data_IF_475425058562
#
_entry.id   IF_475425058562
#
_cell.length_a   1.000
_cell.length_b   1.000
_cell.length_c   1.000
_cell.angle_alpha   90.00
_cell.angle_beta   90.00
_cell.angle_gamma   90.00
#
_symmetry.space_group_name_H-M   'P 1'
#
loop_
_entity.id
_entity.type
_entity.pdbx_description
1 polymer ?
#
# COMPACT_ATOMS: atom_id res chain seq x y z
N UNK A 1 -6.66 6.02 23.73
CA UNK A 1 -7.56 6.86 22.36
C UNK A 1 -8.58 6.20 22.12
N UNK A 2 -9.64 6.50 22.17
CA UNK A 2 -10.70 5.51 21.64
C UNK A 2 -10.95 5.94 20.24
N UNK A 3 -11.71 4.86 19.32
CA UNK A 3 -11.50 5.42 17.88
C UNK A 3 -12.96 6.57 17.80
N UNK A 4 -13.69 6.93 18.59
CA UNK A 4 -14.50 8.13 18.42
C UNK A 4 -13.86 9.94 18.59
N UNK A 5 -12.74 9.70 19.20
CA UNK A 5 -11.22 10.92 19.30
C UNK A 5 -10.81 10.88 17.79
N UNK A 6 -11.22 10.09 16.70
CA UNK A 6 -10.39 10.03 15.38
C UNK A 6 -11.31 10.52 14.58
N UNK A 7 -12.70 10.28 14.77
CA UNK A 7 -13.71 10.75 13.79
C UNK A 7 -13.83 11.58 14.05
N UNK A 8 -13.79 12.63 15.41
CA UNK A 8 -14.40 13.81 15.82
C UNK A 8 -13.77 14.91 14.92
N UNK A 9 -12.61 15.29 14.15
CA UNK A 9 -11.99 16.16 13.39
C UNK A 9 -13.06 15.66 11.95
N UNK A 10 -13.35 14.65 11.39
CA UNK A 10 -13.82 14.26 9.97
C UNK A 10 -15.56 14.99 9.85
N UNK A 11 -16.05 15.34 11.02
CA UNK A 11 -17.42 16.18 10.82
C UNK A 11 -17.29 17.35 10.83
N UNK A 12 -16.22 18.19 11.18
CA UNK A 12 -16.41 19.35 11.20
C UNK A 12 -16.36 20.39 10.16
N UNK A 13 -17.63 20.32 9.21
CA UNK A 13 -17.91 21.19 8.28
C UNK A 13 -19.13 20.81 7.56
N UNK A 14 -19.89 20.78 8.11
CA UNK A 14 -21.77 20.42 7.66
C UNK A 14 -22.38 20.19 8.41
N UNK A 15 -23.27 20.42 9.05
CA UNK A 15 -24.77 20.67 9.93
C UNK A 15 -25.67 20.07 9.52
N UNK A 16 -25.61 18.58 9.64
CA UNK A 16 -27.21 18.32 9.78
C UNK A 16 -27.67 17.88 10.97
N UNK A 17 -28.37 17.94 11.47
CA UNK A 17 -28.37 17.73 13.29
C UNK A 17 -29.26 16.51 13.39
N UNK A 18 -28.51 15.43 13.80
CA UNK A 18 -28.41 14.27 14.53
C UNK A 18 -28.14 14.44 15.07
N UNK A 19 -28.66 14.65 16.82
CA UNK A 19 -28.23 14.06 17.74
C UNK A 19 -28.17 13.03 17.93
N UNK A 20 -26.31 12.41 18.04
CA UNK A 20 -25.96 11.05 18.75
C UNK A 20 -26.00 10.76 19.66
N UNK A 21 -27.65 9.96 19.69
CA UNK A 21 -27.63 8.99 20.10
C UNK A 21 -27.40 7.99 19.68
N UNK A 22 -27.10 6.34 20.73
CA UNK A 22 -26.43 5.20 19.94
C UNK A 22 -26.76 4.97 18.47
N UNK A 23 -27.82 5.07 18.05
CA UNK A 23 -28.46 4.55 16.85
C UNK A 23 -27.94 5.61 15.68
N UNK A 24 -27.02 6.52 15.54
CA UNK A 24 -26.51 7.11 14.68
C UNK A 24 -25.45 6.99 14.11
N UNK A 25 -24.21 6.32 15.30
CA UNK A 25 -23.02 6.10 14.96
C UNK A 25 -23.50 4.29 14.07
N UNK A 26 -24.10 3.72 14.70
CA UNK A 26 -24.45 2.34 14.00
C UNK A 26 -24.63 2.18 12.65
N UNK A 27 -25.50 3.75 12.20
CA UNK A 27 -25.85 3.81 10.80
C UNK A 27 -24.37 3.91 9.89
N UNK A 28 -23.72 5.49 10.87
CA UNK A 28 -22.32 5.43 9.51
C UNK A 28 -21.31 4.66 10.03
N UNK A 29 -21.23 3.51 10.50
CA UNK A 29 -20.41 2.44 10.55
C UNK A 29 -21.19 1.45 9.44
N UNK A 30 -21.91 1.17 9.40
CA UNK A 30 -22.55 0.49 8.60
C UNK A 30 -22.50 1.28 6.88
N UNK A 31 -22.72 2.37 6.38
CA UNK A 31 -22.49 3.21 5.61
C UNK A 31 -21.06 2.97 4.98
N UNK A 32 -20.11 3.14 5.88
CA UNK A 32 -18.60 2.80 5.90
C UNK A 32 -18.30 1.65 5.34
N UNK A 33 -19.04 0.27 6.04
CA UNK A 33 -18.92 -0.66 5.49
C UNK A 33 -19.53 -1.21 4.57
N UNK A 34 -20.39 -0.34 3.50
CA UNK A 34 -21.73 -0.96 2.58
C UNK A 34 -20.67 -1.28 1.54
N UNK A 35 -20.96 -2.41 1.36
CA UNK A 35 -20.16 -2.99 0.07
C UNK A 35 -21.24 -2.85 -1.08
N UNK A 36 -22.26 -2.75 -1.08
CA UNK A 36 -22.81 -2.95 -2.42
C UNK A 36 -24.32 -1.70 -2.10
N UNK A 37 -24.15 -0.79 -2.48
CA UNK A 37 -24.90 -0.07 -2.94
C UNK A 37 -26.26 -0.20 -3.91
N UNK A 38 -27.63 0.19 -3.66
CA UNK A 38 -28.76 -0.25 -4.84
C UNK A 38 -28.95 1.46 -5.26
N UNK A 39 -29.34 1.53 -5.96
CA UNK A 39 -30.05 2.61 -6.76
C UNK A 39 -31.71 2.26 -6.89
N UNK A 40 -31.95 3.13 -6.08
CA UNK A 40 -33.53 2.55 -5.95
C UNK A 40 -34.47 3.68 -6.98
N UNK A 41 -35.25 3.38 -7.72
CA UNK A 41 -36.15 4.20 -8.35
C UNK A 41 -37.16 5.46 -7.89
N UNK A 42 -36.50 6.13 -7.86
CA UNK A 42 -37.11 7.57 -7.26
C UNK A 42 -38.06 8.56 -8.42
N UNK A 43 -39.29 8.83 -7.90
CA UNK A 43 -40.35 10.01 -8.57
C UNK A 43 -39.86 11.34 -8.29
N UNK A 44 -38.99 11.77 -7.21
CA UNK A 44 -38.49 12.89 -7.37
C UNK A 44 -37.00 13.28 -7.91
N UNK A 45 -37.30 13.21 -9.11
CA UNK A 45 -35.89 13.88 -9.97
C UNK A 45 -35.32 15.13 -10.03
N UNK A 46 -35.84 16.05 -9.04
CA UNK A 46 -35.39 17.34 -8.61
C UNK A 46 -34.92 17.47 -7.33
N UNK A 47 -35.05 16.85 -6.27
CA UNK A 47 -34.49 17.09 -5.15
C UNK A 47 -33.21 15.74 -4.70
N UNK A 48 -33.99 14.58 -5.48
CA UNK A 48 -33.43 13.20 -5.06
C UNK A 48 -33.45 12.42 -6.50
N UNK A 49 -32.97 12.94 -7.09
CA UNK A 49 -32.26 12.13 -8.60
C UNK A 49 -31.93 11.29 -8.79
N UNK A 50 -30.89 10.75 -7.57
CA UNK A 50 -29.85 9.70 -7.05
C UNK A 50 -30.87 8.88 -5.75
N UNK A 51 -31.75 8.33 -5.47
CA UNK A 51 -31.74 7.33 -4.13
C UNK A 51 -31.16 6.34 -3.88
N UNK A 52 -29.92 6.34 -3.24
CA UNK A 52 -29.47 4.89 -2.71
C UNK A 52 -29.64 4.31 -1.00
N UNK A 53 -29.68 2.95 -1.03
CA UNK A 53 -29.61 2.29 -0.05
C UNK A 53 -28.05 1.37 0.11
N UNK A 54 -28.15 1.26 1.35
CA UNK A 54 -26.88 -0.29 1.64
C UNK A 54 -27.43 -1.15 1.48
N UNK A 55 -27.14 -2.41 0.51
CA UNK A 55 -28.05 -3.60 0.87
C UNK A 55 -27.06 -4.67 1.03
N UNK A 56 -25.88 -4.65 1.63
CA UNK A 56 -25.20 -5.13 1.78
C UNK A 56 -23.81 -4.98 2.72
N UNK A 57 -23.56 -5.23 4.12
CA UNK A 57 -22.37 -4.45 4.69
C UNK A 57 -21.77 -5.48 5.00
N UNK A 58 -20.12 -5.62 5.32
CA UNK A 58 -19.47 -6.19 6.18
C UNK A 58 -20.36 -6.70 7.79
N UNK A 59 -19.61 -7.83 7.96
CA UNK A 59 -20.23 -8.61 9.52
C UNK A 59 -18.92 -7.91 9.66
N UNK A 60 -19.68 -7.92 11.69
CA UNK A 60 -19.08 -6.95 12.61
C UNK A 60 -17.66 -7.74 12.83
N UNK A 61 -17.47 -6.12 13.76
CA UNK A 61 -15.31 -6.07 14.02
C UNK A 61 -15.35 -6.93 14.06
N UNK A 62 -13.96 -7.67 14.31
CA UNK A 62 -12.58 -8.22 15.09
C UNK A 62 -12.75 -7.55 16.38
N UNK A 63 -12.40 -8.27 17.99
CA UNK A 63 -11.76 -8.15 18.88
C UNK A 63 -10.81 -6.83 19.07
N UNK A 64 -10.62 -6.27 19.81
CA UNK A 64 -9.47 -4.62 19.41
C UNK A 64 -7.36 -5.49 19.50
N UNK A 65 -7.47 -6.91 20.23
CA UNK A 65 -6.86 -7.53 20.22
C UNK A 65 -6.27 -7.93 19.15
N UNK A 66 -7.13 -8.50 17.62
CA UNK A 66 -6.86 -8.73 16.76
C UNK A 66 -5.88 -7.50 16.08
N UNK A 67 -6.93 -5.87 16.11
CA UNK A 67 -5.86 -4.82 15.35
C UNK A 67 -4.71 -4.48 16.13
N UNK A 68 -4.73 -4.82 17.75
CA UNK A 68 -3.11 -4.93 17.94
C UNK A 68 -2.03 -5.69 17.85
N UNK A 69 -2.54 -6.74 17.08
CA UNK A 69 -1.70 -7.83 16.73
C UNK A 69 -1.31 -7.18 15.49
N UNK A 70 -2.19 -6.72 14.73
CA UNK A 70 -1.93 -6.27 13.12
C UNK A 70 -1.03 -5.20 13.08
N UNK A 71 -1.35 -4.37 14.65
CA UNK A 71 -0.56 -3.19 14.85
C UNK A 71 1.30 -3.47 14.69
N UNK A 72 1.19 -4.20 15.99
CA UNK A 72 2.67 -5.31 16.07
C UNK A 72 3.09 -5.70 15.20
N UNK A 73 2.63 -6.28 13.96
CA UNK A 73 2.94 -7.37 12.63
C UNK A 73 3.39 -6.01 11.99
N UNK A 74 2.39 -5.07 11.79
CA UNK A 74 2.73 -4.05 10.68
C UNK A 74 4.08 -3.13 11.22
N UNK A 75 4.16 -2.85 12.52
CA UNK A 75 5.54 -1.98 12.79
C UNK A 75 6.80 -2.92 13.02
N UNK A 76 6.64 -4.54 13.05
CA UNK A 76 7.75 -5.61 12.92
C UNK A 76 8.41 -5.23 11.41
N UNK A 77 7.23 -4.87 10.57
CA UNK A 77 7.27 -5.48 9.15
C UNK A 77 8.29 -4.02 9.14
N UNK A 78 7.93 -3.08 9.28
CA UNK A 78 8.40 -1.59 8.97
C UNK A 78 9.96 -1.83 9.79
N UNK A 79 10.16 -1.97 10.77
CA UNK A 79 11.30 -2.00 11.53
C UNK A 79 12.42 -2.94 10.52
N UNK A 80 11.86 -4.16 10.60
CA UNK A 80 12.97 -5.48 10.05
C UNK A 80 13.25 -4.68 8.25
N UNK A 81 12.39 -4.46 7.70
CA UNK A 81 12.75 -3.41 6.63
C UNK A 81 13.84 -2.22 6.79
N UNK A 82 13.59 -1.36 7.31
CA UNK A 82 14.71 -0.55 7.81
C UNK A 82 15.96 -0.89 8.24
N UNK A 83 15.71 -2.13 9.65
CA UNK A 83 17.29 -2.68 9.79
C UNK A 83 17.97 -3.23 8.70
N UNK A 84 16.91 -4.11 8.05
CA UNK A 84 18.16 -4.78 6.99
C UNK A 84 18.47 -3.31 5.61
N UNK A 85 17.56 -2.50 5.45
CA UNK A 85 18.11 -1.46 4.16
C UNK A 85 19.15 -0.61 5.05
N UNK A 86 18.72 -0.42 6.12
CA UNK A 86 20.56 0.40 7.06
C UNK A 86 21.69 -0.37 7.44
N UNK A 87 21.64 -1.62 7.27
CA UNK A 87 22.22 -2.65 7.43
C UNK A 87 22.96 -2.65 5.62
N UNK A 88 22.42 -2.78 5.02
CA UNK A 88 22.84 -2.31 3.53
C UNK A 88 23.42 -1.25 3.02
N UNK A 89 23.19 -0.53 3.26
CA UNK A 89 23.93 0.82 3.07
C UNK A 89 25.31 0.68 3.83
N UNK A 90 25.12 1.03 5.41
CA UNK A 90 25.93 0.58 6.11
C UNK A 90 27.39 -0.41 6.07
N UNK A 91 27.31 -1.40 5.35
CA UNK A 91 27.52 -2.27 5.13
C UNK A 91 28.30 -2.57 3.70
N UNK A 92 28.64 -1.55 2.82
CA UNK A 92 28.70 -1.49 1.63
C UNK A 92 30.08 -1.83 0.78
N UNK A 93 31.19 -2.33 2.00
CA UNK A 93 32.28 -2.83 1.54
C UNK A 93 32.64 -4.26 2.38
N UNK A 94 31.81 -4.92 3.10
CA UNK A 94 32.05 -6.16 3.15
C UNK A 94 31.03 -6.92 2.23
N UNK A 95 31.56 -8.07 1.77
CA UNK A 95 31.30 -9.36 1.02
C UNK A 95 31.02 -9.96 1.57
N UNK A 96 30.52 -10.03 2.78
CA UNK A 96 30.18 -11.01 4.01
C UNK A 96 29.68 -11.42 5.29
N UNK A 97 28.22 -11.09 4.99
CA UNK A 97 27.61 -11.38 5.47
C UNK A 97 25.88 -12.28 5.13
N UNK A 98 26.76 -13.26 4.02
CA UNK A 98 25.89 -13.71 3.30
C UNK A 98 24.94 -14.70 3.78
N UNK A 99 24.71 -15.20 5.05
CA UNK A 99 24.42 -15.88 5.49
C UNK A 99 22.60 -16.17 6.13
N UNK A 100 22.16 -14.91 6.30
CA UNK A 100 20.68 -14.75 6.94
C UNK A 100 19.94 -14.86 5.91
N UNK A 101 18.77 -15.50 6.03
CA UNK A 101 17.53 -15.49 5.48
C UNK A 101 16.93 -14.34 5.52
N UNK A 102 17.11 -13.20 5.26
CA UNK A 102 17.12 -11.78 5.74
C UNK A 102 15.57 -11.54 5.11
N UNK A 103 15.50 -12.08 3.35
CA UNK A 103 14.14 -12.03 2.67
C UNK A 103 12.75 -12.99 3.68
N UNK A 104 12.90 -13.62 4.21
CA UNK A 104 12.27 -14.99 5.17
C UNK A 104 11.28 -13.83 6.59
N UNK A 105 12.35 -12.70 7.02
CA UNK A 105 12.15 -11.76 7.94
C UNK A 105 11.39 -10.02 7.36
N UNK A 106 11.20 -10.40 5.75
CA UNK A 106 10.66 -9.18 5.18
C UNK A 106 9.10 -9.29 4.45
N UNK A 107 8.24 -8.57 4.32
CA UNK A 107 6.62 -8.76 4.42
C UNK A 107 6.63 -9.55 3.11
N UNK A 108 7.61 -9.35 2.21
CA UNK A 108 7.69 -10.01 0.82
C UNK A 108 8.41 -11.39 0.90
N UNK A 109 8.19 -12.05 2.22
CA UNK A 109 9.19 -13.11 2.39
C UNK A 109 8.38 -14.34 2.09
N UNK A 110 8.55 -15.49 1.85
CA UNK A 110 7.53 -16.94 1.93
C UNK A 110 6.85 -16.78 2.85
N UNK A 111 7.10 -16.64 4.26
CA UNK A 111 6.70 -16.53 5.72
C UNK A 111 5.79 -15.03 6.24
N UNK A 112 5.99 -14.07 6.07
CA UNK A 112 5.52 -12.79 6.41
C UNK A 112 4.49 -12.13 5.06
N UNK A 113 4.27 -12.87 3.82
CA UNK A 113 3.65 -12.17 2.86
C UNK A 113 1.84 -13.12 2.77
N UNK A 114 2.17 -14.26 2.95
CA UNK A 114 0.71 -14.77 4.07
C UNK A 114 -0.19 -14.21 4.61
N UNK A 115 0.72 -13.61 5.70
CA UNK A 115 0.37 -12.95 6.78
C UNK A 115 -0.23 -11.39 6.34
N UNK A 116 0.57 -10.95 5.55
CA UNK A 116 0.30 -9.30 5.33
C UNK A 116 -0.70 -9.86 4.24
N UNK A 117 -1.27 -10.82 3.43
CA UNK A 117 -2.07 -11.25 2.75
C UNK A 117 -3.47 -11.56 3.43
N UNK A 118 -2.87 -12.54 4.71
CA UNK A 118 -4.54 -12.57 5.21
C UNK A 118 -5.03 -11.26 6.28
N UNK A 119 -4.35 -10.72 6.27
CA UNK A 119 -4.60 -9.18 7.41
C UNK A 119 -5.29 -8.22 6.34
N UNK A 120 -5.25 -8.51 5.30
CA UNK A 120 -5.68 -7.55 4.14
C UNK A 120 -6.53 -8.05 3.39
N UNK A 121 -7.13 -9.64 3.27
CA UNK A 121 -8.04 -10.17 2.95
C UNK A 121 -9.44 -10.01 4.04
N UNK A 122 -8.63 -10.10 5.16
CA UNK A 122 -10.09 -10.05 6.36
C UNK A 122 -10.00 -8.73 6.97
N UNK A 123 -9.08 -7.47 6.29
CA UNK A 123 -9.08 -6.25 6.30
C UNK A 123 -10.37 -5.45 6.90
N UNK A 124 -11.50 -5.78 6.40
CA UNK A 124 -12.67 -5.09 6.53
C UNK A 124 -12.98 -4.96 7.87
N UNK A 125 -12.76 -5.85 8.79
CA UNK A 125 -12.86 -6.10 9.66
C UNK A 125 -12.09 -6.09 11.25
N UNK A 126 -10.83 -5.41 10.77
CA UNK A 126 -9.68 -5.02 11.29
C UNK A 126 -10.09 -3.11 11.16
N UNK A 127 -10.41 -2.67 12.10
CA UNK A 127 -10.75 -1.38 12.19
C UNK A 127 -10.51 -1.02 13.66
N UNK A 128 -10.34 -1.62 14.75
CA UNK A 128 -9.78 -1.27 16.19
C UNK A 128 -8.52 -1.52 16.26
N UNK A 129 -7.76 -0.04 16.72
CA UNK A 129 -6.14 0.37 16.73
C UNK A 129 -5.32 0.67 15.21
N UNK A 130 -6.04 -0.87 14.40
CA UNK A 130 -5.52 -0.27 12.75
C UNK A 130 -6.19 -0.03 12.24
N UNK A 131 -6.51 0.93 12.08
CA UNK A 131 -8.14 1.12 10.81
C UNK A 131 -7.22 0.78 9.53
N UNK A 132 -7.81 -0.47 8.86
CA UNK A 132 -6.83 -0.96 7.69
C UNK A 132 -7.37 -0.50 6.33
N UNK A 133 -8.65 0.18 6.16
CA UNK A 133 -8.59 1.44 5.13
C UNK A 133 -7.87 2.66 5.22
N UNK A 134 -7.38 2.85 6.30
CA UNK A 134 -6.57 4.17 6.24
C UNK A 134 -5.51 3.63 6.25
N UNK A 135 -4.30 2.95 6.95
CA UNK A 135 -3.34 2.30 6.87
C UNK A 135 -2.85 1.22 5.60
N UNK A 136 -3.79 0.89 5.23
CA UNK A 136 -3.09 -0.55 4.14
C UNK A 136 -2.50 -0.22 3.34
N UNK A 137 -2.66 1.44 2.55
CA UNK A 137 -2.04 1.72 1.60
C UNK A 137 -0.42 1.40 2.27
N UNK A 138 -0.21 1.91 2.91
CA UNK A 138 1.65 2.28 3.72
C UNK A 138 1.90 0.67 4.09
N UNK A 139 1.15 -0.36 4.44
CA UNK A 139 1.42 -1.87 4.37
C UNK A 139 1.60 -2.05 2.60
N UNK A 140 1.02 -2.17 1.92
CA UNK A 140 1.20 -2.25 0.49
C UNK A 140 2.80 -1.59 -0.05
N UNK A 141 2.69 -0.50 0.55
CA UNK A 141 3.48 -0.06 0.25
C UNK A 141 4.75 -0.03 0.71
N UNK A 142 5.15 -1.03 1.62
CA UNK A 142 5.88 -1.73 2.69
C UNK A 142 6.63 -2.92 2.06
N UNK A 143 4.98 -3.44 1.58
CA UNK A 143 5.14 -4.96 0.92
C UNK A 143 6.01 -5.06 -0.39
N UNK A 144 5.48 -3.74 -0.99
CA UNK A 144 6.37 -3.39 -2.30
C UNK A 144 7.32 -3.22 -2.69
N UNK A 145 8.22 -2.03 -1.55
CA UNK A 145 9.40 -1.63 -1.66
C UNK A 145 10.25 -2.94 -0.79
N UNK A 146 9.73 -3.33 0.22
CA UNK A 146 10.59 -4.48 0.71
C UNK A 146 10.98 -5.91 -0.86
N UNK A 147 9.60 -5.92 -1.53
CA UNK A 147 9.72 -7.41 -2.53
C UNK A 147 11.39 -6.44 -3.90
N UNK A 148 11.06 -4.92 -4.16
CA UNK A 148 12.03 -4.16 -5.14
C UNK A 148 13.66 -4.41 -4.41
N UNK A 149 13.39 -4.21 -2.88
CA UNK A 149 14.83 -4.34 -2.19
C UNK A 149 15.45 -5.39 -1.95
N UNK A 150 14.51 -6.74 -2.14
CA UNK A 150 15.38 -8.09 -1.02
C UNK A 150 15.07 -8.62 -2.45
N UNK A 151 16.36 -9.24 -2.93
CA UNK A 151 15.90 -10.74 -3.85
C UNK A 151 16.07 -12.01 -2.86
N UNK A 152 14.96 -12.74 -3.97
CA UNK A 152 15.38 -13.86 -3.38
C UNK A 152 16.62 -14.75 -3.41
N UNK A 153 17.26 -15.19 -2.55
CA UNK A 153 18.21 -16.41 -1.96
C UNK A 153 18.04 -17.65 -2.14
N UNK A 154 17.62 -18.46 -2.91
CA UNK A 154 17.33 -19.79 -3.74
C UNK A 154 18.47 -20.63 -4.60
N UNK A 155 18.96 -21.61 -4.23
CA UNK A 155 20.06 -22.33 -4.20
C UNK A 155 18.99 -22.96 -5.69
N UNK A 156 19.50 -23.14 -6.68
CA UNK A 156 18.52 -23.67 -8.38
C UNK A 156 17.58 -22.78 -8.55
N UNK A 157 17.78 -22.54 -10.33
CA UNK A 157 17.06 -21.64 -11.21
C UNK A 157 15.12 -21.85 -10.65
N UNK A 158 14.53 -23.16 -10.50
CA UNK A 158 13.46 -23.73 -10.05
C UNK A 158 12.77 -23.04 -8.66
N UNK A 159 13.32 -23.00 -7.97
CA UNK A 159 13.15 -22.43 -6.39
C UNK A 159 13.33 -21.34 -6.62
N UNK A 160 14.11 -20.58 -7.14
CA UNK A 160 13.93 -18.89 -7.29
C UNK A 160 12.91 -18.52 -7.94
N UNK A 161 12.73 -19.54 -9.02
CA UNK A 161 11.31 -19.49 -10.10
C UNK A 161 10.09 -19.10 -9.18
N UNK A 162 9.97 -20.06 -8.57
CA UNK A 162 8.65 -20.57 -8.06
C UNK A 162 8.77 -19.69 -6.09
N UNK A 163 9.85 -18.87 -6.03
CA UNK A 163 9.36 -17.59 -4.87
C UNK A 163 9.60 -16.26 -5.63
N UNK A 164 10.09 -16.46 -6.13
CA UNK A 164 9.89 -15.41 -7.29
C UNK A 164 7.98 -14.71 -7.70
N UNK A 165 8.20 -15.94 -8.44
CA UNK A 165 6.50 -16.45 -8.76
C UNK A 165 5.40 -15.98 -7.64
N UNK A 166 5.14 -16.42 -6.99
CA UNK A 166 5.01 -16.57 -5.09
C UNK A 166 4.65 -15.22 -5.14
N UNK A 167 5.93 -14.53 -4.41
CA UNK A 167 5.99 -12.80 -4.29
C UNK A 167 5.28 -12.11 -5.35
N UNK A 168 5.33 -12.27 -7.07
CA UNK A 168 5.02 -11.46 -7.83
C UNK A 168 3.28 -11.96 -7.51
N UNK A 169 2.80 -13.07 -7.18
CA UNK A 169 1.30 -13.62 -7.02
C UNK A 169 1.19 -12.95 -5.65
N UNK A 170 1.66 -12.92 -4.40
CA UNK A 170 1.37 -11.88 -3.33
C UNK A 170 1.41 -10.69 -3.60
N UNK A 171 1.83 -10.03 -4.23
CA UNK A 171 1.72 -8.27 -4.50
C UNK A 171 0.58 -8.10 -5.24
N UNK A 172 0.34 -9.26 -6.38
CA UNK A 172 -1.13 -8.83 -7.12
C UNK A 172 -2.76 -9.39 -6.03
N UNK A 173 -2.47 -10.28 -5.06
CA UNK A 173 -3.55 -10.80 -3.95
C UNK A 173 -3.51 -9.55 -3.32
N UNK A 174 -2.57 -8.53 -2.45
CA UNK A 174 -2.24 -8.09 -1.68
C UNK A 174 -2.96 -6.16 -2.30
N UNK A 175 -2.86 -6.30 -3.68
CA UNK A 175 -3.27 -4.91 -4.20
C UNK A 175 -5.06 -5.25 -4.39
N UNK A 176 -5.50 -6.48 -4.82
CA UNK A 176 -6.72 -6.78 -4.89
C UNK A 176 -7.52 -6.54 -3.52
N UNK A 177 -7.04 -7.41 -2.42
CA UNK A 177 -7.11 -7.14 -1.32
C UNK A 177 -7.86 -5.91 -0.56
N UNK A 178 -6.54 -5.15 -0.50
CA UNK A 178 -6.55 -3.92 -0.45
C UNK A 178 -7.66 -2.94 -0.93
N UNK A 179 -7.84 -3.44 -2.55
CA UNK A 179 -8.71 -2.54 -3.45
C UNK A 179 -10.05 -2.87 -2.52
N UNK A 180 -10.65 -4.22 -2.21
CA UNK A 180 -11.60 -4.38 -1.68
C UNK A 180 -11.64 -3.65 0.04
N UNK A 181 -10.95 -3.67 0.23
CA UNK A 181 -10.95 -2.58 1.71
C UNK A 181 -11.26 -0.86 1.53
N UNK A 182 -10.36 -0.54 0.73
CA UNK A 182 -10.15 1.01 -0.19
C UNK A 182 -11.58 1.64 0.16
N UNK A 183 -11.87 0.69 -1.67
CA UNK A 183 -12.48 1.04 -2.29
C UNK A 183 -14.21 1.29 -1.70
N UNK A 184 -14.70 0.39 -0.89
CA UNK A 184 -16.25 0.77 0.21
C UNK A 184 -15.97 2.07 1.13
N UNK A 185 -14.72 1.95 2.02
CA UNK A 185 -14.70 3.01 2.90
C UNK A 185 -14.73 4.72 2.09
N UNK A 186 -13.83 4.62 0.82
CA UNK A 186 -14.04 6.19 0.38
C UNK A 186 -15.60 5.93 0.09
N UNK A 187 -15.94 5.43 -0.55
CA UNK A 187 -17.26 5.63 -1.00
C UNK A 187 -18.22 5.65 -0.15
N UNK A 188 -18.29 5.22 1.05
CA UNK A 188 -19.19 5.57 2.10
C UNK A 188 -18.97 6.48 3.07
N UNK A 189 -17.53 7.24 2.37
CA UNK A 189 -16.96 8.74 2.79
C UNK A 189 -17.73 9.47 2.34
N UNK A 190 -17.46 9.24 0.83
CA UNK A 190 -18.06 10.59 0.24
C UNK A 190 -19.60 10.94 0.09
N UNK A 191 -20.39 9.37 0.27
CA UNK A 191 -22.17 9.07 0.48
C UNK A 191 -22.15 10.11 1.77
N UNK A 192 -21.60 9.94 3.09
CA UNK A 192 -21.59 10.24 4.04
C UNK A 192 -21.85 11.92 4.21
N UNK A 193 -20.42 12.19 3.15
CA UNK A 193 -19.84 13.75 3.52
C UNK A 193 -20.73 14.96 2.54
N UNK A 194 -21.73 14.08 1.33
CA UNK A 194 -21.95 14.47 -0.34
C UNK A 194 -23.20 14.39 0.03
N UNK A 195 -23.71 13.43 0.46
CA UNK A 195 -25.54 13.11 0.74
C UNK A 195 -26.73 13.37 1.33
N UNK A 196 -27.54 14.00 1.73
CA UNK A 196 -28.54 13.95 2.45
C UNK A 196 -29.25 12.95 3.03
N UNK A 197 -29.88 12.25 4.39
CA UNK A 197 -30.47 11.40 4.51
C UNK A 197 -32.03 11.68 3.98
N UNK A 198 -32.64 10.77 3.43
CA UNK A 198 -33.59 10.58 2.87
C UNK A 198 -34.62 10.83 4.33
N UNK A 199 -34.56 9.54 5.21
CA UNK A 199 -35.54 9.79 6.24
C UNK A 199 -36.37 7.87 6.05
N UNK A 200 -36.46 7.63 4.83
CA UNK A 200 -37.19 6.51 4.69
C UNK A 200 -36.82 4.82 4.76
N UNK A 201 -35.38 4.92 5.30
CA UNK A 201 -34.72 4.07 5.67
C UNK A 201 -33.78 5.05 6.66
N UNK A 202 -33.14 3.76 7.60
CA UNK A 202 -31.87 4.92 8.63
C UNK A 202 -30.26 4.50 7.49
N UNK A 203 -30.65 3.99 6.25
CA UNK A 203 -29.26 4.02 5.77
C UNK A 203 -29.23 4.76 4.10
N UNK A 204 -31.00 5.31 3.79
CA UNK A 204 -31.34 5.54 3.03
C UNK A 204 -30.73 7.46 2.49
N UNK A 205 -30.12 7.29 1.34
CA UNK A 205 -29.15 8.87 1.05
C UNK A 205 -30.14 9.37 -0.28
N UNK A 206 -30.12 10.44 -0.69
CA UNK A 206 -30.58 11.70 -1.38
C UNK A 206 -29.18 12.16 -1.47
N UNK A 207 -28.58 12.32 -2.61
CA UNK A 207 -27.88 12.30 -4.35
C UNK A 207 -28.44 13.42 -5.22
N UNK A 208 -27.95 14.62 -5.82
CA UNK A 208 -27.57 15.20 -7.08
C UNK A 208 -27.04 14.50 -7.92
N UNK A 209 -25.74 14.15 -7.50
CA UNK A 209 -24.89 13.41 -8.55
C UNK A 209 -24.41 11.85 -7.80
N UNK A 210 -24.21 10.95 -9.32
CA UNK A 210 -24.35 9.50 -9.07
C UNK A 210 -23.07 9.22 -8.20
N UNK A 211 -23.48 8.12 -7.34
CA UNK A 211 -22.46 7.72 -6.48
C UNK A 211 -21.19 6.83 -7.11
N UNK A 212 -20.06 7.71 -7.09
CA UNK A 212 -18.49 6.79 -7.70
C UNK A 212 -17.93 5.78 -6.37
N UNK A 213 -17.61 4.55 -7.22
CA UNK A 213 -16.99 3.31 -6.30
C UNK A 213 -15.50 3.83 -6.28
N UNK A 214 -15.17 3.71 -4.65
CA UNK A 214 -13.90 4.76 -4.56
C UNK A 214 -13.77 6.36 -4.26
N UNK A 215 -14.96 6.64 -4.17
CA UNK A 215 -14.62 7.83 -4.46
C UNK A 215 -14.01 8.44 -4.92
N UNK A 216 -14.54 9.98 -5.25
CA UNK A 216 -14.08 10.71 -5.44
C UNK A 216 -12.46 11.50 -4.91
N UNK A 217 -12.88 11.75 -3.92
CA UNK A 217 -11.55 12.33 -3.38
C UNK A 217 -10.34 11.85 -3.07
N UNK A 218 -10.36 10.49 -2.92
CA UNK A 218 -8.88 9.51 -3.46
C UNK A 218 -9.13 8.89 -4.02
N UNK A 219 -8.11 9.14 -5.13
CA UNK A 219 -7.84 7.86 -6.10
C UNK A 219 -6.81 6.79 -6.22
N UNK A 220 -6.63 6.97 -4.76
CA UNK A 220 -5.82 5.67 -4.44
C UNK A 220 -6.45 4.21 -4.93
N UNK A 221 -5.45 3.80 -5.92
CA UNK A 221 -5.88 2.15 -5.82
C UNK A 221 -4.78 1.15 -5.16
N UNK A 222 -5.37 -0.40 -5.07
CA UNK A 222 -4.39 -0.96 -4.37
C UNK A 222 -3.90 -1.95 -6.15
N UNK A 223 -4.47 -2.36 -6.92
CA UNK A 223 -4.26 -2.05 -8.38
C UNK A 223 -3.62 -1.04 -9.46
N UNK A 224 -2.55 -0.65 -9.00
CA UNK A 224 -2.26 0.77 -9.66
C UNK A 224 -1.07 0.37 -10.93
N UNK A 225 -0.52 1.41 -11.78
CA UNK A 225 0.81 1.57 -12.24
C UNK A 225 2.01 0.94 -11.28
N UNK A 226 2.25 1.16 -10.09
CA UNK A 226 2.96 0.95 -9.13
C UNK A 226 3.01 -0.95 -8.77
N UNK A 227 2.18 -1.51 -8.71
CA UNK A 227 1.47 -2.54 -8.55
C UNK A 227 2.65 -3.42 -9.81
N UNK A 228 1.88 -2.67 -11.20
CA UNK A 228 2.19 -3.49 -12.34
C UNK A 228 4.13 -3.40 -12.52
N UNK A 229 4.31 -2.05 -12.54
CA UNK A 229 5.84 -1.69 -12.78
C UNK A 229 6.43 -2.98 -11.58
N UNK A 230 6.27 -3.03 -10.78
CA UNK A 230 6.40 -4.20 -9.70
C UNK A 230 6.76 -5.19 -9.97
N UNK A 231 5.73 -5.78 -10.20
CA UNK A 231 5.41 -7.17 -11.25
C UNK A 231 6.09 -7.30 -12.48
N UNK A 232 6.15 -6.13 -13.48
CA UNK A 232 7.13 -6.34 -14.37
C UNK A 232 8.34 -6.68 -14.33
N UNK A 233 8.47 -6.01 -12.93
CA UNK A 233 10.14 -6.02 -12.61
C UNK A 233 10.78 -7.32 -11.74
N UNK A 234 9.52 -7.70 -10.76
CA UNK A 234 10.21 -8.64 -10.70
C UNK A 234 9.95 -10.04 -11.18
N UNK A 235 9.19 -9.85 -12.67
CA UNK A 235 9.23 -11.12 -13.72
C UNK A 235 10.54 -10.69 -14.59
N UNK A 236 10.87 -10.26 -15.03
CA UNK A 236 12.10 -9.76 -15.64
C UNK A 236 13.32 -10.11 -14.52
N UNK A 237 13.51 -9.83 -13.22
CA UNK A 237 14.21 -11.01 -12.21
C UNK A 237 14.61 -12.46 -12.80
N UNK A 238 13.51 -13.17 -12.91
CA UNK A 238 12.70 -14.52 -13.31
C UNK A 238 14.02 -14.98 -14.68
N UNK A 239 13.46 -14.02 -15.76
CA UNK A 239 13.23 -14.47 -17.10
C UNK A 239 14.84 -14.31 -17.21
N UNK A 240 15.36 -13.07 -16.83
CA UNK A 240 16.90 -12.83 -16.83
C UNK A 240 17.66 -14.33 -15.99
N UNK A 241 17.26 -14.62 -14.94
CA UNK A 241 18.12 -15.78 -14.39
C UNK A 241 17.81 -16.81 -15.19
N UNK A 242 16.58 -17.06 -16.08
CA UNK A 242 16.23 -18.84 -16.38
C UNK A 242 17.47 -18.62 -17.88
N UNK A 243 16.91 -17.72 -18.56
CA UNK A 243 17.39 -17.46 -19.92
C UNK A 243 19.01 -16.60 -20.10
N UNK A 244 19.69 -16.78 -18.96
CA UNK A 244 20.50 -16.22 -19.23
C UNK A 244 21.25 -14.45 -19.25
N UNK A 245 21.98 -13.87 -18.82
CA UNK A 245 22.25 -12.08 -18.66
C UNK A 245 22.84 -11.66 -19.88
N UNK A 246 21.88 -11.60 -21.09
CA UNK A 246 22.23 -10.94 -22.42
C UNK A 246 22.33 -9.65 -21.52
N UNK A 247 23.37 -8.55 -22.50
CA UNK A 247 23.01 -7.23 -22.45
C UNK A 247 22.12 -6.52 -22.59
N UNK A 248 20.67 -7.14 -23.30
CA UNK A 248 19.94 -6.08 -23.51
C UNK A 248 18.70 -6.72 -22.31
N UNK A 249 18.68 -8.32 -22.02
CA UNK A 249 18.17 -8.45 -20.56
C UNK A 249 18.64 -7.69 -19.04
N UNK A 250 19.67 -7.36 -19.19
CA UNK A 250 20.14 -6.45 -18.07
C UNK A 250 19.85 -5.83 -17.98
N UNK A 251 19.84 -4.80 -19.18
CA UNK A 251 19.38 -3.41 -19.62
C UNK A 251 17.49 -3.27 -18.96
N UNK A 252 16.78 -4.40 -19.47
CA UNK A 252 15.77 -4.56 -19.49
C UNK A 252 15.27 -4.45 -17.96
N UNK A 253 15.65 -5.31 -17.83
CA UNK A 253 15.47 -5.67 -16.01
C UNK A 253 15.84 -4.25 -14.96
N UNK A 254 16.96 -3.47 -15.41
CA UNK A 254 17.54 -2.63 -14.56
C UNK A 254 16.69 -1.43 -14.76
N UNK A 255 16.12 -1.35 -16.40
CA UNK A 255 14.93 -0.30 -16.26
C UNK A 255 13.77 -0.26 -15.86
N UNK A 256 13.35 -1.44 -15.44
CA UNK A 256 12.05 -1.59 -14.45
C UNK A 256 12.28 -1.93 -13.11
N UNK A 257 13.20 -2.17 -12.44
CA UNK A 257 13.44 -1.97 -11.34
C UNK A 257 13.64 -0.36 -11.04
N UNK A 258 14.38 0.30 -12.23
CA UNK A 258 14.45 1.93 -11.73
C UNK A 258 13.14 2.47 -11.82
N UNK A 259 12.07 2.01 -12.96
CA UNK A 259 10.90 2.53 -13.23
C UNK A 259 10.11 2.03 -11.76
N UNK A 260 9.99 0.67 -11.10
CA UNK A 260 9.43 0.56 -10.26
C UNK A 260 9.79 1.39 -8.77
N UNK A 261 11.19 1.58 -8.93
CA UNK A 261 11.61 2.46 -7.43
C UNK A 261 11.05 3.99 -7.54
N UNK A 262 10.68 4.24 -9.31
CA UNK A 262 10.33 6.17 -9.48
C UNK A 262 8.73 5.93 -9.43
N UNK A 263 7.89 4.95 -9.24
CA UNK A 263 6.89 4.74 -8.93
C UNK A 263 5.90 4.58 -7.36
N UNK A 264 7.12 3.63 -6.94
CA UNK A 264 7.00 3.31 -5.41
C UNK A 264 6.96 4.64 -4.52
N UNK A 265 8.06 5.25 -5.22
CA UNK A 265 8.63 6.84 -4.39
C UNK A 265 7.73 8.06 -4.52
N UNK A 266 6.61 7.73 -5.90
CA UNK A 266 5.41 8.90 -6.02
C UNK A 266 4.78 8.37 -5.85
N UNK A 267 4.30 6.96 -5.81
CA UNK A 267 2.70 6.53 -4.66
C UNK A 267 3.44 6.98 -2.93
N UNK A 268 4.75 7.09 -2.61
CA UNK A 268 4.89 7.43 -1.13
C UNK A 268 4.44 9.19 -0.89
N UNK A 269 4.94 9.68 -1.76
CA UNK A 269 4.73 11.43 -2.41
C UNK A 269 3.25 11.39 -2.22
N UNK A 270 2.53 10.90 -3.03
CA UNK A 270 0.73 10.87 -3.38
C UNK A 270 0.27 10.93 -1.79
N UNK A 271 0.61 9.58 -1.29
CA UNK A 271 0.46 9.44 -0.13
C UNK A 271 0.45 10.07 1.27
N UNK A 272 1.85 10.78 1.56
CA UNK A 272 2.39 11.50 2.83
C UNK A 272 1.45 12.95 2.01
N UNK A 273 1.37 13.52 1.04
CA UNK A 273 0.54 14.64 0.35
C UNK A 273 -0.59 14.61 1.11
N UNK A 274 -1.46 13.62 0.53
CA UNK A 274 -2.90 13.63 0.99
C UNK A 274 -3.46 13.42 2.90
N UNK A 275 -2.83 12.65 3.02
CA UNK A 275 -3.06 12.66 4.70
C UNK A 275 -1.94 13.88 5.22
N UNK A 276 -1.48 14.83 4.75
CA UNK A 276 -0.94 15.82 5.25
C UNK A 276 -2.63 17.06 5.45
N UNK A 277 -3.10 16.72 4.36
CA UNK A 277 -4.28 17.73 4.25
C UNK A 277 -5.50 16.97 4.90
N UNK A 278 -5.84 15.73 4.70
CA UNK A 278 -6.98 15.07 5.21
C UNK A 278 -6.73 13.66 6.28
N UNK A 279 -5.59 13.36 6.85
CA UNK A 279 -5.43 12.39 7.79
C UNK A 279 -5.30 13.14 9.06
N UNK A 280 -5.62 11.91 9.74
CA UNK A 280 -5.44 11.96 10.87
C UNK A 280 -3.49 11.97 11.71
N UNK A 281 -3.15 12.45 12.61
CA UNK A 281 -1.67 12.26 13.15
C UNK A 281 -1.31 10.68 13.35
N UNK A 282 -1.56 9.84 13.32
CA UNK A 282 -1.27 8.52 12.73
C UNK A 282 -1.17 8.00 11.65
N UNK A 283 -2.08 8.64 10.77
CA UNK A 283 -1.58 8.61 9.21
C UNK A 283 -0.76 9.20 8.48
N UNK A 284 -0.33 10.30 9.13
CA UNK A 284 0.78 11.04 8.85
C UNK A 284 1.51 10.68 9.46
N UNK A 285 2.26 9.86 10.25
CA UNK A 285 3.38 9.51 10.88
C UNK A 285 3.31 8.12 10.14
N UNK A 286 2.15 7.44 9.92
CA UNK A 286 3.07 5.71 9.46
C UNK A 286 3.30 6.45 7.93
N UNK A 287 2.72 7.03 6.78
CA UNK A 287 3.25 7.15 5.91
C UNK A 287 4.33 8.13 5.53
N UNK A 288 4.80 8.97 6.51
CA UNK A 288 5.92 9.53 6.12
C UNK A 288 7.13 8.47 6.79
N UNK A 289 6.93 7.75 7.81
CA UNK A 289 7.79 6.56 8.01
C UNK A 289 8.09 5.50 6.77
N UNK A 290 7.03 5.10 6.32
CA UNK A 290 7.00 4.11 4.81
C UNK A 290 7.72 5.21 3.82
N UNK A 291 7.46 6.56 3.32
CA UNK A 291 7.89 7.58 3.05
C UNK A 291 9.67 7.30 2.76
N UNK A 292 10.15 7.84 4.31
CA UNK A 292 11.45 7.65 4.79
C UNK A 292 12.29 6.48 4.29
N UNK A 293 11.31 5.42 4.30
CA UNK A 293 12.29 3.89 3.89
C UNK A 293 12.28 3.97 2.65
N UNK A 294 11.02 4.32 1.49
CA UNK A 294 11.17 4.05 0.06
C UNK A 294 12.41 5.18 0.00
N UNK A 295 12.02 6.40 0.23
CA UNK A 295 13.61 7.46 0.24
C UNK A 295 15.20 7.02 0.47
N UNK A 296 15.03 6.17 1.14
CA UNK A 296 16.34 5.51 1.79
C UNK A 296 17.03 4.41 1.04
N UNK A 297 15.98 3.22 0.62
CA UNK A 297 15.91 2.86 -0.43
C UNK A 297 16.62 2.84 -2.03
N UNK A 298 15.91 4.52 -1.94
CA UNK A 298 16.18 5.33 -3.87
C UNK A 298 17.41 5.73 -3.15
N UNK A 299 17.82 6.68 -2.24
CA UNK A 299 19.32 6.96 -2.00
C UNK A 299 20.36 6.10 -1.78
N UNK A 300 20.10 4.98 -1.16
CA UNK A 300 21.05 3.66 -1.75
C UNK A 300 21.09 3.27 -2.57
N UNK A 301 20.45 3.40 -3.63
CA UNK A 301 20.36 2.62 -4.78
C UNK A 301 21.38 3.35 -6.29
N UNK A 302 21.11 5.17 -5.80
CA UNK A 302 21.68 6.11 -6.38
C UNK A 302 23.23 6.47 -5.52
N UNK A 303 23.17 6.25 -4.51
CA UNK A 303 24.75 6.10 -3.88
C UNK A 303 25.43 4.81 -4.49
N UNK A 304 24.99 3.99 -4.36
CA UNK A 304 26.08 2.79 -5.14
C UNK A 304 26.11 3.14 -6.49
N UNK A 305 24.94 3.67 -7.42
CA UNK A 305 25.68 3.58 -8.80
C UNK A 305 26.67 4.85 -8.67
N UNK A 306 26.98 5.79 -8.10
CA UNK A 306 27.27 6.90 -8.45
C UNK A 306 29.33 6.49 -7.82
N UNK A 307 29.11 5.58 -6.77
CA UNK A 307 30.49 5.12 -6.29
C UNK A 307 30.86 3.97 -7.32
N UNK A 308 29.90 3.11 -8.39
CA UNK A 308 30.61 2.32 -9.36
C UNK A 308 30.49 3.32 -10.53
N UNK A 309 30.25 4.41 -10.93
CA UNK A 309 30.59 5.42 -11.48
C UNK A 309 32.19 5.81 -11.19
N UNK A 310 32.29 5.79 -10.37
CA UNK A 310 33.34 6.64 -9.82
C UNK A 310 34.59 5.52 -10.41
N UNK A 311 34.60 4.37 -9.56
CA UNK A 311 35.40 3.72 -9.74
C UNK A 311 35.39 3.18 -11.17
N UNK A 312 34.88 3.06 -12.27
CA UNK A 312 34.86 3.00 -13.43
C UNK A 312 35.83 4.52 -14.10
N UNK A 313 35.51 5.41 -13.78
CA UNK A 313 36.17 6.34 -14.37
C UNK A 313 37.87 6.91 -13.66
N UNK A 314 37.75 5.83 -12.60
CA UNK A 314 39.47 5.91 -12.26
C UNK A 314 39.84 5.17 -12.95
N UNK A 315 39.34 3.71 -13.10
CA UNK A 315 40.21 2.41 -13.96
C UNK A 315 40.02 3.33 -15.21
N UNK A 316 39.58 4.01 -15.99
CA UNK A 316 39.59 4.47 -17.33
C UNK A 316 40.56 5.14 -17.16
N UNK A 317 41.14 6.72 -16.57
CA UNK A 317 42.27 7.23 -16.37
C UNK A 317 43.32 6.54 -16.13
N UNK A 318 43.05 5.19 -15.46
CA UNK A 318 44.31 4.43 -14.94
C UNK A 318 44.93 3.52 -16.44
N UNK A 319 43.64 2.87 -17.25
CA UNK A 319 44.24 1.85 -18.52
C UNK A 319 44.60 3.05 -19.28
N UNK A 320 44.29 4.63 -19.57
CA UNK A 320 44.66 5.56 -20.50
C UNK A 320 46.37 5.83 -20.24
N UNK A 321 46.85 5.66 -18.51
CA UNK A 321 48.21 5.98 -18.12
C UNK A 321 48.99 4.87 -18.75
N UNK A 322 48.57 3.89 -18.50
CA UNK A 322 48.98 2.47 -19.33
C UNK A 322 49.14 2.25 -20.95
N UNK A 323 48.26 2.87 -21.41
CA UNK A 323 48.43 2.54 -22.84
C UNK A 323 49.28 3.85 -23.72
N UNK A 324 50.14 4.62 -23.14
CA UNK A 324 50.64 6.02 -23.24
C UNK A 324 52.43 5.56 -22.74
N UNK A 325 52.96 4.48 -22.71
CA UNK A 325 54.58 3.97 -22.31
C UNK A 325 54.24 2.80 -23.64
#
# INVERSE_FOLDING_TARGET
MSYDQMIAPLLGAGRSAWTAHDGGEAVVRQILKCTRWQLEETTDFVTCPYHYYCDSSYPGDYHAAVGALVAAFAAYCFLSTLAFTVLDLARSNATGVRGIKRKYLLPSGPFLLPLVLLVLAKGQRINAVFPLAQLGPALLLLLQASALAFRNEADGDIRYAVLEASTVSGVLHASLYLDAVVLPYYTGQEALRWSQFSGECASCLCRMEPLVVGGTAVRYRGLSKTALAIIFALCSRMVCRIYGEERLSAWTRSALEAAGWVFVAADAVYLVGWVAVEGGAVSVLAYSLVAGLVFLGVFGKVYRFLAWLETRQSQWKSSLCHSAV
#
